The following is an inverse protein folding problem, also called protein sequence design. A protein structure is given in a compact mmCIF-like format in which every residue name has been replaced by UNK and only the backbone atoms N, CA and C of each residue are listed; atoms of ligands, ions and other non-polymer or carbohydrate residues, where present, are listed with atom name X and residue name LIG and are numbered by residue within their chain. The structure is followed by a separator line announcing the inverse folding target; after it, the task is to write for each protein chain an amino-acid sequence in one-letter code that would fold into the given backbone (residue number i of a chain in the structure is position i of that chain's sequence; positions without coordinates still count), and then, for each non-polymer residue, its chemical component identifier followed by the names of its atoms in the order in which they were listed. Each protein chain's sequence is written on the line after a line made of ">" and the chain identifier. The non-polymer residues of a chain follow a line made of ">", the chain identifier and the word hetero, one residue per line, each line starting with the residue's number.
data_IF_504842457439
#
_entry.id   IF_504842457439
#
_cell.length_a   1.000
_cell.length_b   1.000
_cell.length_c   1.000
_cell.angle_alpha   90.00
_cell.angle_beta   90.00
_cell.angle_gamma   90.00
#
_symmetry.space_group_name_H-M   'P 1'
#
loop_
_entity.id
_entity.type
_entity.pdbx_description
1 polymer ?
#
# COMPACT_ATOMS: atom_id res chain seq x y z
N UNK A 1 -20.03 26.88 7.87
CA UNK A 1 -21.16 25.90 7.67
C UNK A 1 -20.98 24.17 8.05
N UNK A 2 -21.65 24.21 8.64
CA UNK A 2 -21.28 22.74 9.86
C UNK A 2 -21.68 21.45 8.47
N UNK A 3 -20.94 20.83 8.63
CA UNK A 3 -20.84 19.50 8.25
C UNK A 3 -21.43 18.14 8.53
N UNK A 4 -22.61 18.01 8.63
CA UNK A 4 -23.13 16.45 9.59
C UNK A 4 -22.73 15.16 8.92
N UNK A 5 -22.51 14.62 9.55
CA UNK A 5 -22.71 13.24 9.38
C UNK A 5 -23.88 12.39 8.47
N UNK A 6 -23.88 11.96 7.43
CA UNK A 6 -24.79 11.16 6.67
C UNK A 6 -25.85 10.46 7.28
N UNK A 7 -26.81 10.61 7.62
CA UNK A 7 -27.53 9.63 7.86
C UNK A 7 -29.02 9.11 6.74
N UNK A 8 -29.00 7.66 7.17
CA UNK A 8 -29.70 6.92 6.29
C UNK A 8 -31.41 7.56 6.62
N UNK A 9 -31.70 7.48 5.16
CA UNK A 9 -33.16 7.77 5.13
C UNK A 9 -34.47 6.60 5.27
N UNK A 10 -35.50 6.75 5.19
CA UNK A 10 -36.58 5.66 5.53
C UNK A 10 -36.27 4.15 4.68
N UNK A 11 -35.62 5.05 3.24
CA UNK A 11 -35.20 3.69 2.54
C UNK A 11 -34.44 3.28 2.56
N UNK A 12 -33.11 3.27 3.69
CA UNK A 12 -32.03 3.02 4.37
C UNK A 12 -30.63 3.72 2.78
N UNK A 13 -30.96 4.32 2.14
CA UNK A 13 -30.42 5.56 1.43
C UNK A 13 -30.18 6.48 1.62
N UNK A 14 -28.87 7.12 1.67
CA UNK A 14 -28.22 8.53 1.82
C UNK A 14 -28.06 9.32 0.93
N UNK A 15 -28.24 10.56 0.69
CA UNK A 15 -28.49 11.64 0.21
C UNK A 15 -27.03 11.76 -0.19
N UNK A 16 -27.07 11.32 -1.48
CA UNK A 16 -25.46 11.57 -2.14
C UNK A 16 -24.62 12.43 -2.27
N UNK A 17 -25.42 13.70 -1.64
CA UNK A 17 -24.43 15.07 -1.70
C UNK A 17 -23.94 15.18 -0.48
N UNK A 18 -25.15 14.61 0.96
CA UNK A 18 -24.39 14.48 1.99
C UNK A 18 -23.07 13.72 2.62
N UNK A 19 -23.10 13.00 1.67
CA UNK A 19 -22.50 11.43 1.27
C UNK A 19 -20.89 12.22 1.23
N UNK A 20 -20.91 13.01 -0.28
CA UNK A 20 -19.89 13.62 -0.88
C UNK A 20 -19.39 14.68 0.15
N UNK A 21 -19.96 15.75 0.73
CA UNK A 21 -19.69 16.99 1.41
C UNK A 21 -18.84 16.20 2.73
N UNK A 22 -19.22 15.63 3.19
CA UNK A 22 -19.14 14.50 4.65
C UNK A 22 -17.08 13.71 4.30
N UNK A 23 -17.69 13.52 2.51
CA UNK A 23 -16.32 13.05 2.38
C UNK A 23 -14.58 14.15 2.14
N UNK A 24 -15.40 14.67 1.48
CA UNK A 24 -14.62 15.96 1.04
C UNK A 24 -14.31 16.86 2.33
N UNK A 25 -14.81 16.81 3.67
CA UNK A 25 -14.63 17.08 5.05
C UNK A 25 -13.62 16.38 5.86
N UNK A 26 -13.76 14.96 5.64
CA UNK A 26 -12.63 14.14 6.09
C UNK A 26 -11.72 14.26 5.53
N UNK A 27 -11.44 14.11 3.97
CA UNK A 27 -10.23 14.37 3.26
C UNK A 27 -9.33 15.55 3.35
N UNK A 28 -10.41 16.75 3.54
CA UNK A 28 -10.22 18.35 4.02
C UNK A 28 -9.05 18.14 5.38
N UNK A 29 -9.75 17.40 6.27
CA UNK A 29 -9.07 17.35 7.70
C UNK A 29 -8.05 16.71 7.74
N UNK A 30 -7.91 15.93 7.10
CA UNK A 30 -6.70 14.73 6.64
C UNK A 30 -5.73 15.38 6.20
N UNK A 31 -5.26 16.08 5.11
CA UNK A 31 -5.02 16.94 4.04
C UNK A 31 -4.14 17.84 5.21
N UNK A 32 -5.11 18.98 5.62
CA UNK A 32 -4.75 19.59 6.71
C UNK A 32 -3.51 19.34 7.92
N UNK A 33 -4.13 18.52 8.86
CA UNK A 33 -2.95 17.94 9.60
C UNK A 33 -1.41 17.61 8.79
N UNK A 34 -1.58 16.68 7.14
CA UNK A 34 -0.28 15.80 6.53
C UNK A 34 0.42 17.11 6.11
N UNK A 35 0.00 18.35 6.07
CA UNK A 35 0.37 19.91 5.50
C UNK A 35 0.94 20.35 6.51
N UNK A 36 0.74 20.43 7.70
CA UNK A 36 0.86 21.12 9.06
C UNK A 36 2.81 19.85 9.59
N UNK A 37 2.22 18.51 9.15
CA UNK A 37 3.16 18.01 10.02
C UNK A 37 4.84 18.33 8.69
N UNK A 38 4.29 18.29 7.30
CA UNK A 38 5.34 18.06 6.24
C UNK A 38 5.84 19.43 5.91
N UNK A 39 5.38 20.65 6.46
CA UNK A 39 5.67 22.09 6.36
C UNK A 39 6.13 22.08 7.78
N UNK A 40 6.51 21.53 8.72
CA UNK A 40 7.43 21.29 10.16
C UNK A 40 8.22 20.69 9.75
N UNK A 41 8.31 19.01 9.45
CA UNK A 41 9.39 18.39 8.82
C UNK A 41 10.13 19.04 7.71
N UNK A 42 9.62 19.59 6.93
CA UNK A 42 10.69 21.21 5.91
C UNK A 42 11.23 21.75 6.46
N UNK A 43 11.11 22.56 7.84
CA UNK A 43 12.19 23.61 8.08
C UNK A 43 13.33 22.45 9.21
N UNK A 44 13.39 21.21 9.02
CA UNK A 44 14.33 20.76 9.47
C UNK A 44 15.26 19.52 8.73
N UNK A 45 14.61 19.35 7.48
CA UNK A 45 14.95 18.28 6.64
C UNK A 45 16.39 18.66 6.03
N UNK A 46 16.92 18.17 5.58
CA UNK A 46 18.13 18.53 4.57
C UNK A 46 17.77 18.86 3.04
N UNK A 47 18.18 19.55 2.29
CA UNK A 47 17.63 19.62 0.75
C UNK A 47 17.42 17.87 0.07
N UNK A 48 18.58 17.19 0.43
CA UNK A 48 18.14 15.54 -0.42
C UNK A 48 17.67 14.91 0.38
N UNK A 49 16.45 14.55 1.27
CA UNK A 49 15.91 14.43 2.04
C UNK A 49 14.30 14.45 1.53
N UNK A 50 13.77 13.51 1.07
CA UNK A 50 12.38 13.82 1.00
C UNK A 50 10.83 13.38 2.05
N UNK A 51 9.90 14.06 1.49
CA UNK A 51 8.95 13.63 2.30
C UNK A 51 7.69 12.83 1.88
N UNK A 52 7.18 11.65 2.37
CA UNK A 52 6.45 11.02 1.99
C UNK A 52 5.55 10.23 2.94
N UNK A 53 4.46 9.61 2.40
CA UNK A 53 3.72 9.09 3.53
C UNK A 53 3.00 7.66 2.76
N UNK A 54 2.35 6.72 3.38
CA UNK A 54 1.61 5.83 2.73
C UNK A 54 0.19 5.93 2.68
N UNK A 55 -0.52 5.85 1.57
CA UNK A 55 -1.81 6.57 1.28
C UNK A 55 -2.84 5.69 0.26
N UNK A 56 -3.79 6.78 -0.45
CA UNK A 56 -5.11 5.28 -0.83
C UNK A 56 -5.71 4.80 -0.08
N UNK A 57 -6.15 5.35 0.94
CA UNK A 57 -7.80 5.41 1.59
C UNK A 57 -8.89 5.87 0.89
N UNK A 58 -9.73 5.35 0.76
CA UNK A 58 -11.45 5.62 0.36
C UNK A 58 -11.78 6.82 0.66
N UNK A 59 -12.30 7.74 1.94
CA UNK A 59 -12.51 9.27 1.78
C UNK A 59 -11.21 10.00 1.73
N UNK A 60 -9.86 9.87 1.16
CA UNK A 60 -9.13 10.64 1.07
C UNK A 60 -8.59 10.87 -0.52
N UNK A 61 -8.77 12.57 -0.53
CA UNK A 61 -7.72 13.37 -1.74
C UNK A 61 -6.40 12.65 -2.15
N UNK A 62 -6.02 11.75 -2.10
CA UNK A 62 -4.67 11.24 -2.34
C UNK A 62 -3.60 12.43 -3.20
N UNK A 63 -4.61 12.93 -4.50
CA UNK A 63 -3.89 13.43 -5.54
C UNK A 63 -3.54 14.85 -4.97
N UNK A 64 -4.84 15.59 -4.54
CA UNK A 64 -4.10 17.11 -3.64
C UNK A 64 -3.48 16.84 -2.45
N UNK A 65 -3.23 16.02 -1.51
CA UNK A 65 -2.65 15.42 -0.31
C UNK A 65 -1.34 15.65 -0.86
N UNK A 66 -0.52 14.50 -1.83
CA UNK A 66 0.60 14.66 -2.70
C UNK A 66 1.27 15.68 -3.14
N UNK A 67 0.60 16.79 -3.65
CA UNK A 67 0.72 17.88 -4.34
C UNK A 67 0.79 18.93 -3.66
N UNK A 68 0.01 18.76 -2.63
CA UNK A 68 0.09 19.83 -1.28
C UNK A 68 1.47 19.87 -0.08
N UNK A 69 1.75 18.31 -0.09
CA UNK A 69 2.43 18.18 1.32
C UNK A 69 3.39 17.33 0.87
N UNK A 70 3.87 16.49 -0.05
CA UNK A 70 4.45 15.11 0.03
C UNK A 70 5.41 15.82 -1.43
N UNK A 71 6.68 14.90 -1.85
CA UNK A 71 7.64 14.88 -3.09
C UNK A 71 6.76 13.78 -3.65
N UNK A 72 6.65 12.87 -3.32
CA UNK A 72 6.03 11.45 -3.60
C UNK A 72 4.66 10.85 -2.56
N UNK A 73 4.24 9.61 -3.24
CA UNK A 73 2.79 9.16 -2.63
C UNK A 73 3.51 7.74 -2.12
N UNK A 74 3.63 7.05 -1.20
CA UNK A 74 3.80 5.34 -1.11
C UNK A 74 2.39 4.44 -1.07
N UNK A 75 2.64 3.45 -1.01
CA UNK A 75 1.48 2.27 -1.12
C UNK A 75 1.78 1.30 0.21
N UNK A 76 1.07 0.49 0.60
CA UNK A 76 0.82 -0.58 1.57
C UNK A 76 0.46 -1.55 0.58
N UNK A 77 1.08 -2.32 0.26
CA UNK A 77 0.50 -3.86 -0.38
C UNK A 77 1.19 -4.82 0.21
N UNK A 78 -0.23 -5.53 0.38
CA UNK A 78 -0.75 -6.48 1.06
C UNK A 78 -1.71 -7.64 -0.07
N UNK A 79 -1.36 -8.17 -1.28
CA UNK A 79 -2.02 -8.90 -1.81
C UNK A 79 -2.90 -10.10 -1.16
N UNK A 80 -1.97 -10.66 0.10
CA UNK A 80 -2.72 -12.00 0.53
C UNK A 80 -4.20 -11.78 1.51
N UNK A 81 -4.44 -10.30 2.10
CA UNK A 81 -5.64 -9.68 2.36
C UNK A 81 -7.31 -9.90 1.40
N UNK A 82 -6.58 -10.13 -0.38
CA UNK A 82 -7.67 -10.45 -0.85
C UNK A 82 -7.43 -11.68 -0.72
N UNK A 83 -6.93 -12.75 0.05
CA UNK A 83 -7.38 -14.80 0.18
C UNK A 83 -8.06 -14.31 1.19
N UNK A 84 -9.02 -15.13 1.40
CA UNK A 84 -9.91 -16.25 2.71
C UNK A 84 -8.78 -17.13 3.29
N UNK A 85 -8.72 -17.60 4.41
CA UNK A 85 -8.00 -18.63 5.14
C UNK A 85 -8.53 -20.25 4.97
N UNK A 86 -10.15 -19.60 4.57
CA UNK A 86 -10.97 -20.82 4.01
C UNK A 86 -10.17 -21.82 2.41
N UNK A 87 -9.77 -23.07 2.43
CA UNK A 87 -9.39 -24.10 1.90
C UNK A 87 -10.01 -23.72 0.80
N UNK A 88 -11.22 -23.33 0.11
CA UNK A 88 -12.00 -23.25 -0.87
C UNK A 88 -11.61 -21.93 -1.80
N UNK A 89 -11.40 -20.59 -0.95
CA UNK A 89 -11.09 -19.21 -1.52
C UNK A 89 -9.41 -19.40 -2.82
N UNK A 90 -8.92 -20.87 -3.07
CA UNK A 90 -7.93 -20.98 -3.81
C UNK A 90 -8.50 -21.55 -5.16
N UNK A 91 -9.37 -21.23 -5.42
CA UNK A 91 -10.25 -22.11 -6.56
C UNK A 91 -9.16 -21.75 -7.77
N UNK A 92 -9.02 -22.47 -8.97
CA UNK A 92 -8.02 -22.34 -9.76
C UNK A 92 -8.83 -21.00 -10.60
N UNK A 93 -8.53 -19.88 -10.65
CA UNK A 93 -8.87 -18.81 -11.42
C UNK A 93 -9.52 -17.88 -10.83
N UNK A 94 -9.39 -18.10 -9.41
CA UNK A 94 -9.30 -16.95 -8.64
C UNK A 94 -7.73 -16.31 -8.43
N UNK A 95 -7.75 -15.24 -9.60
CA UNK A 95 -6.42 -14.32 -9.82
C UNK A 95 -6.56 -12.97 -9.07
N UNK A 96 -6.67 -13.34 -7.76
CA UNK A 96 -6.78 -12.24 -6.60
C UNK A 96 -5.81 -10.81 -7.03
N UNK A 97 -4.55 -11.68 -6.82
CA UNK A 97 -3.29 -10.62 -7.48
C UNK A 97 -3.26 -9.57 -8.67
N UNK A 98 -4.27 -10.14 -9.45
CA UNK A 98 -4.75 -8.91 -10.79
C UNK A 98 -5.51 -7.64 -9.95
N UNK A 99 -6.22 -7.46 -9.19
CA UNK A 99 -6.51 -6.52 -8.53
C UNK A 99 -5.61 -5.81 -8.05
N UNK A 100 -4.48 -5.81 -7.49
CA UNK A 100 -3.08 -5.30 -7.50
C UNK A 100 -2.62 -4.62 -8.21
N UNK A 101 -2.64 -5.42 -9.80
CA UNK A 101 -2.52 -4.37 -10.68
C UNK A 101 -2.90 -3.12 -10.79
N UNK A 102 -4.34 -2.73 -10.57
CA UNK A 102 -5.73 -2.30 -11.11
C UNK A 102 -4.69 -1.01 -9.43
N UNK A 103 -4.48 -1.36 -8.42
CA UNK A 103 -4.09 -0.94 -7.42
C UNK A 103 -2.59 -0.11 -7.73
N UNK A 104 -1.91 -0.54 -8.44
CA UNK A 104 -0.62 -0.05 -8.45
C UNK A 104 -0.72 1.33 -9.62
N UNK A 105 -1.50 1.25 -10.75
CA UNK A 105 -2.08 2.05 -11.55
C UNK A 105 -2.70 3.44 -10.80
N UNK A 106 -3.34 2.95 -10.21
CA UNK A 106 -4.07 3.87 -9.18
C UNK A 106 -2.62 5.01 -8.60
N UNK A 107 -2.22 4.34 -7.91
CA UNK A 107 -0.99 4.64 -7.07
C UNK A 107 -0.21 5.82 -8.11
N UNK A 108 0.17 5.24 -9.72
CA UNK A 108 1.21 6.00 -9.95
C UNK A 108 0.21 7.43 -11.15
N UNK A 109 -0.91 7.09 -11.07
CA UNK A 109 -1.71 8.19 -11.49
C UNK A 109 -1.76 9.53 -10.17
N UNK A 110 -1.24 9.28 -8.86
CA UNK A 110 -1.14 10.11 -7.96
C UNK A 110 0.31 11.05 -8.12
N UNK A 111 1.27 9.80 -8.43
CA UNK A 111 2.74 10.77 -8.67
C UNK A 111 3.51 9.29 -9.20
N UNK A 112 3.87 10.21 -10.16
CA UNK A 112 4.37 9.20 -11.32
C UNK A 112 6.05 7.89 -10.80
N UNK A 113 6.20 9.42 -9.41
CA UNK A 113 7.45 8.19 -8.40
C UNK A 113 7.17 8.15 -7.61
N UNK A 114 6.76 7.14 -7.41
CA UNK A 114 6.33 6.30 -5.70
C UNK A 114 7.15 4.70 -5.84
N UNK A 115 6.86 4.57 -3.86
CA UNK A 115 7.39 3.36 -4.04
C UNK A 115 6.41 2.65 -3.12
N UNK A 116 6.30 1.48 -2.71
CA UNK A 116 5.58 0.21 -1.99
C UNK A 116 6.48 0.55 -0.10
N UNK A 117 5.86 1.55 0.51
CA UNK A 117 6.51 1.49 2.10
C UNK A 117 6.35 0.05 1.96
N UNK A 118 5.37 -0.81 2.78
CA UNK A 118 5.04 -2.09 3.19
C UNK A 118 4.51 -3.45 1.94
N UNK A 119 5.11 -4.26 2.14
CA UNK A 119 5.07 -4.73 1.19
C UNK A 119 4.70 -6.35 1.74
N UNK A 120 4.47 -7.21 1.97
CA UNK A 120 3.80 -7.69 2.49
C UNK A 120 4.65 -8.63 2.95
N UNK A 121 5.30 -9.66 3.76
CA UNK A 121 6.50 -10.74 3.44
C UNK A 121 5.74 -11.63 4.55
N UNK A 122 4.87 -11.75 5.56
CA UNK A 122 4.49 -13.11 5.83
C UNK A 122 3.01 -13.30 6.11
N UNK A 123 2.46 -13.97 6.97
CA UNK A 123 1.49 -13.86 7.19
C UNK A 123 1.00 -12.57 7.73
N UNK A 124 -0.89 -12.22 8.14
CA UNK A 124 -0.74 -11.08 8.52
C UNK A 124 -1.92 -11.26 9.26
N UNK A 125 -2.02 -10.50 10.54
CA UNK A 125 -3.13 -10.66 11.62
C UNK A 125 -2.68 -9.47 12.87
N UNK A 126 -3.89 -8.90 13.47
CA UNK A 126 -3.76 -7.77 14.25
C UNK A 126 -4.50 -8.55 15.40
N UNK A 127 -4.51 -7.79 16.40
CA UNK A 127 -5.05 -8.30 17.70
C UNK A 127 -4.94 -9.78 17.94
N UNK A 128 -6.17 -10.84 17.74
CA UNK A 128 -6.10 -11.95 18.78
C UNK A 128 -6.41 -12.68 17.30
N UNK A 129 -5.97 -12.58 16.18
CA UNK A 129 -6.00 -13.31 14.75
C UNK A 129 -5.56 -13.31 13.61
N UNK A 130 -4.94 -14.52 12.94
CA UNK A 130 -4.47 -14.40 11.78
C UNK A 130 -5.65 -13.89 10.56
N UNK A 131 -5.42 -12.89 9.39
CA UNK A 131 -6.22 -12.88 8.76
C UNK A 131 -5.69 -13.02 7.63
N UNK A 132 -4.47 -13.25 7.13
CA UNK A 132 -4.16 -13.71 6.03
C UNK A 132 -2.95 -14.77 6.07
N UNK A 133 -2.55 -15.95 5.03
CA UNK A 133 -2.04 -16.66 5.22
C UNK A 133 -0.36 -16.27 4.85
N UNK A 134 0.81 -17.07 5.28
CA UNK A 134 1.90 -17.21 4.58
C UNK A 134 1.67 -16.66 2.94
N UNK A 135 2.72 -16.18 2.61
CA UNK A 135 3.28 -16.06 0.66
C UNK A 135 3.21 -17.32 0.56
N UNK A 136 3.24 -18.16 -0.50
CA UNK A 136 3.73 -19.16 -0.73
C UNK A 136 5.03 -19.25 -1.45
N UNK A 137 6.02 -19.62 -1.45
CA UNK A 137 6.95 -19.78 -2.14
C UNK A 137 7.12 -19.35 -3.66
N UNK A 138 7.51 -17.85 -4.19
CA UNK A 138 7.37 -17.24 -5.55
C UNK A 138 6.69 -16.00 -5.28
N UNK A 139 5.34 -16.08 -4.16
CA UNK A 139 4.75 -14.90 -4.49
C UNK A 139 5.19 -13.62 -3.82
N UNK A 140 6.05 -13.85 -2.62
CA UNK A 140 7.06 -12.68 -2.82
C UNK A 140 7.55 -12.08 -4.06
N UNK A 141 8.38 -12.44 -4.92
CA UNK A 141 9.19 -12.42 -5.65
C UNK A 141 8.19 -11.96 -7.01
N UNK A 142 6.93 -12.43 -7.27
CA UNK A 142 5.57 -12.42 -7.72
C UNK A 142 5.43 -10.94 -8.18
N UNK A 143 5.33 -10.14 -6.34
CA UNK A 143 4.56 -8.94 -6.27
C UNK A 143 5.62 -8.18 -6.26
N UNK A 144 6.75 -7.98 -5.84
CA UNK A 144 8.26 -7.17 -5.66
C UNK A 144 7.94 -7.10 -7.54
N UNK A 145 7.77 -7.89 -8.45
CA UNK A 145 8.14 -7.46 -10.19
C UNK A 145 7.27 -7.09 -10.28
N UNK A 146 5.43 -7.55 -9.66
CA UNK A 146 4.67 -6.88 -10.22
C UNK A 146 4.85 -5.20 -9.89
N UNK A 147 4.93 -4.75 -8.57
CA UNK A 147 5.35 -3.26 -8.34
C UNK A 147 6.50 -2.51 -9.21
N UNK A 148 7.58 -3.12 -9.83
CA UNK A 148 8.55 -2.64 -10.01
C UNK A 148 8.35 -2.31 -12.25
N UNK A 149 7.29 -3.80 -12.38
CA UNK A 149 6.90 -3.49 -13.39
C UNK A 149 5.73 -2.26 -13.76
N UNK A 150 5.31 -1.89 -12.73
CA UNK A 150 4.15 -0.54 -12.62
C UNK A 150 4.78 0.04 -12.37
N UNK A 151 6.09 0.41 -11.76
CA UNK A 151 7.07 1.65 -12.09
C UNK A 151 6.85 2.10 -10.83
N UNK A 152 7.09 1.36 -9.70
CA UNK A 152 7.99 1.66 -8.34
C UNK A 152 9.18 1.77 -8.57
N UNK A 153 9.47 2.78 -7.63
CA UNK A 153 10.70 3.12 -7.53
C UNK A 153 11.66 2.59 -6.29
N UNK A 154 11.04 1.91 -5.50
CA UNK A 154 11.30 0.83 -4.53
C UNK A 154 10.38 0.12 -3.50
N UNK A 155 10.64 -0.76 -3.36
CA UNK A 155 10.25 -1.68 -2.59
C UNK A 155 10.43 -2.14 -1.08
N UNK A 156 9.98 -1.81 -0.01
CA UNK A 156 10.28 -2.09 1.52
C UNK A 156 9.53 -2.89 1.54
N UNK A 157 9.87 -3.82 2.68
CA UNK A 157 8.76 -4.77 3.05
C UNK A 157 8.84 -4.89 4.86
N UNK A 158 7.28 -5.05 4.83
CA UNK A 158 7.11 -5.14 6.39
C UNK A 158 6.80 -6.35 6.76
N UNK A 159 7.90 -7.11 8.06
CA UNK A 159 9.12 -6.18 8.44
C UNK A 159 10.21 -7.09 8.46
N UNK A 160 10.88 -6.80 8.77
CA UNK A 160 12.23 -7.62 9.10
C UNK A 160 12.25 -8.93 9.80
N UNK A 161 11.82 -8.35 11.14
CA UNK A 161 11.32 -9.82 12.07
C UNK A 161 10.17 -9.10 12.95
N UNK A 162 9.12 -10.63 12.74
CA UNK A 162 7.75 -11.03 13.62
C UNK A 162 8.31 -10.23 15.09
N UNK A 163 7.45 -9.12 15.38
CA UNK A 163 7.54 -9.25 16.96
C UNK A 163 6.91 -9.68 17.99
N UNK A 164 7.29 -9.79 18.95
CA UNK A 164 7.04 -11.05 19.94
C UNK A 164 5.94 -10.08 21.10
N UNK A 165 5.61 -9.07 21.26
CA UNK A 165 4.30 -8.72 21.93
C UNK A 165 3.70 -7.07 21.34
N UNK A 166 3.08 -7.09 21.82
CA UNK A 166 1.52 -6.07 21.50
C UNK A 166 0.68 -6.49 20.39
N UNK A 167 -0.33 -5.53 19.53
CA UNK A 167 -1.34 -6.15 19.12
C UNK A 167 -0.74 -6.56 17.60
N UNK A 168 0.14 -6.46 17.03
CA UNK A 168 0.76 -6.68 15.78
C UNK A 168 1.75 -8.25 15.96
N UNK A 169 1.47 -8.99 17.36
CA UNK A 169 2.40 -10.34 17.24
C UNK A 169 2.08 -11.02 16.18
N UNK A 170 0.79 -11.24 15.49
CA UNK A 170 0.39 -12.10 14.51
C UNK A 170 0.50 -11.27 13.11
N UNK A 171 1.56 -10.04 12.95
CA UNK A 171 1.56 -9.78 11.91
C UNK A 171 3.14 -10.03 11.36
N UNK A 172 3.45 -10.82 10.59
CA UNK A 172 5.08 -11.72 10.39
C UNK A 172 5.65 -11.01 9.31
N UNK A 173 6.63 -11.18 9.76
CA UNK A 173 7.93 -10.29 8.91
C UNK A 173 8.84 -11.08 8.03
N UNK A 174 9.82 -10.70 7.61
CA UNK A 174 10.72 -11.73 6.84
C UNK A 174 11.48 -12.92 7.41
N UNK A 175 11.86 -12.70 8.81
CA UNK A 175 11.86 -13.64 9.96
C UNK A 175 10.65 -13.69 10.80
N UNK A 176 10.82 -15.06 11.33
CA UNK A 176 10.00 -15.21 12.24
C UNK A 176 10.49 -15.37 13.53
N UNK A 177 9.46 -15.18 15.11
CA UNK A 177 9.68 -14.69 16.34
C UNK A 177 11.53 -15.45 16.42
N UNK A 178 11.87 -16.74 16.01
CA UNK A 178 13.10 -17.02 16.22
C UNK A 178 14.20 -16.28 15.29
N UNK A 179 14.23 -15.46 14.90
CA UNK A 179 14.93 -14.57 14.61
C UNK A 179 15.76 -15.22 13.05
N UNK A 180 15.79 -16.87 12.98
CA UNK A 180 16.41 -17.45 12.49
C UNK A 180 16.40 -17.60 10.40
N UNK A 181 17.34 -17.87 9.79
CA UNK A 181 17.29 -18.08 8.30
C UNK A 181 15.61 -19.06 7.96
N UNK A 182 14.72 -18.59 7.04
CA UNK A 182 13.65 -19.08 6.63
C UNK A 182 13.99 -19.67 5.12
N UNK A 183 12.20 -19.81 4.71
CA UNK A 183 12.67 -19.80 3.21
C UNK A 183 12.03 -18.23 3.02
N UNK A 184 11.46 -17.64 3.53
CA UNK A 184 11.23 -16.12 2.82
C UNK A 184 12.62 -15.10 2.94
N UNK A 185 13.45 -14.94 3.93
CA UNK A 185 14.98 -14.44 3.96
C UNK A 185 15.72 -14.74 2.16
N UNK A 186 15.64 -16.46 2.10
CA UNK A 186 16.41 -16.79 0.70
C UNK A 186 15.61 -16.08 -0.17
N UNK A 187 13.88 -16.11 -0.43
CA UNK A 187 13.45 -15.98 -1.47
C UNK A 187 13.86 -14.16 -1.86
N UNK A 188 13.95 -13.25 -0.28
CA UNK A 188 14.52 -11.97 -0.72
C UNK A 188 15.76 -11.75 -1.63
N UNK A 189 16.61 -12.98 -0.87
CA UNK A 189 18.21 -12.56 -1.48
C UNK A 189 18.15 -13.04 -2.75
N UNK A 190 17.03 -13.91 -3.81
CA UNK A 190 16.71 -14.37 -4.38
C UNK A 190 16.39 -13.19 -5.32
N UNK A 191 15.52 -11.88 -4.71
CA UNK A 191 14.61 -11.10 -5.47
C UNK A 191 15.94 -10.20 -5.68
N UNK A 192 16.74 -10.23 -4.28
CA UNK A 192 17.60 -8.97 -4.55
C UNK A 192 18.55 -9.26 -5.85
N UNK A 193 18.80 -10.30 -6.04
CA UNK A 193 20.19 -10.87 -7.04
C UNK A 193 19.06 -10.81 -8.56
N UNK A 194 18.05 -11.02 -8.40
CA UNK A 194 17.04 -10.55 -9.85
C UNK A 194 17.03 -9.08 -9.98
N UNK A 195 16.61 -8.43 -9.37
CA UNK A 195 16.52 -6.25 -9.54
C UNK A 195 17.97 -5.95 -9.91
N UNK A 196 19.25 -6.69 -8.92
CA UNK A 196 20.62 -6.48 -9.16
C UNK A 196 20.25 -6.75 -11.11
N UNK A 197 20.27 -8.05 -11.74
CA UNK A 197 20.15 -8.10 -12.66
C UNK A 197 19.40 -7.13 -13.99
N UNK A 198 18.32 -6.82 -13.16
CA UNK A 198 17.96 -5.59 -13.83
C UNK A 198 17.86 -4.17 -13.83
N UNK A 199 18.91 -3.75 -13.42
CA UNK A 199 19.30 -2.64 -12.80
C UNK A 199 19.28 -1.78 -14.29
N UNK A 200 18.83 -1.69 -15.15
CA UNK A 200 19.05 -1.05 -16.56
C UNK A 200 17.30 -0.46 -16.06
N UNK A 201 16.74 -1.26 -15.68
CA UNK A 201 14.86 -1.12 -16.05
C UNK A 201 14.81 0.13 -15.25
N UNK A 202 15.81 0.29 -14.22
CA UNK A 202 15.79 1.84 -13.30
C UNK A 202 15.56 2.66 -13.73
N UNK A 203 14.50 3.65 -13.88
CA UNK A 203 14.81 4.69 -14.17
C UNK A 203 13.67 4.97 -15.23
N UNK A 204 13.22 3.74 -15.71
CA UNK A 204 11.83 3.64 -17.03
C UNK A 204 11.12 4.32 -16.62
N UNK A 205 10.59 5.45 -17.83
CA UNK A 205 9.08 5.52 -17.64
C UNK A 205 8.17 4.64 -18.80
N UNK A 206 7.44 4.42 -17.60
CA UNK A 206 6.13 3.57 -18.00
C UNK A 206 5.29 4.25 -19.32
N UNK A 207 5.04 3.33 -20.18
CA UNK A 207 3.93 3.80 -21.44
C UNK A 207 3.07 2.87 -21.30
N UNK A 208 1.55 3.57 -21.18
CA UNK A 208 0.54 3.43 -21.14
C UNK A 208 -0.27 3.67 -22.44
N UNK A 209 -0.93 2.65 -23.15
CA UNK A 209 -1.90 3.21 -24.14
C UNK A 209 -3.09 3.27 -24.32
N UNK A 210 -3.42 2.98 -22.35
CA UNK A 210 -5.38 2.82 -22.10
C UNK A 210 -5.38 3.52 -21.30
N UNK A 211 -5.84 4.46 -20.94
CA UNK A 211 -6.23 5.25 -19.84
C UNK A 211 -7.68 4.80 -19.39
N UNK A 212 -7.90 4.51 -18.23
CA UNK A 212 -9.00 4.43 -17.32
C UNK A 212 -9.13 5.81 -16.23
N UNK A 213 -10.82 6.44 -16.62
CA UNK A 213 -10.98 7.52 -15.88
C UNK A 213 -11.93 6.68 -14.82
N UNK A 214 -11.71 6.97 -13.64
CA UNK A 214 -12.33 7.13 -12.34
C UNK A 214 -12.67 8.09 -11.32
N UNK A 215 -13.83 8.05 -10.89
CA UNK A 215 -14.23 9.11 -10.25
C UNK A 215 -14.85 8.31 -8.76
#
# INVERSE_FOLDING_TARGET
>A
QEVHAPRKTYSDSTNPHEVLDYTRFISQGARSFVKMQSDIIARYKKPEDFITTNGIFGNLDSHKMTRESLDFITYDSYPNFAYCLDAYSDAPGNMKDRKWSRNLSTVRSISPVFGIMEQQSGANGWNTRMEAPTPRPGQMTLWTMQSIAHGADYVSYFRWRTCTMGTEIYWHGILDYSGRENRRIREVREIHRKLQAMKDVAGGIYQARVGMIRD
#
